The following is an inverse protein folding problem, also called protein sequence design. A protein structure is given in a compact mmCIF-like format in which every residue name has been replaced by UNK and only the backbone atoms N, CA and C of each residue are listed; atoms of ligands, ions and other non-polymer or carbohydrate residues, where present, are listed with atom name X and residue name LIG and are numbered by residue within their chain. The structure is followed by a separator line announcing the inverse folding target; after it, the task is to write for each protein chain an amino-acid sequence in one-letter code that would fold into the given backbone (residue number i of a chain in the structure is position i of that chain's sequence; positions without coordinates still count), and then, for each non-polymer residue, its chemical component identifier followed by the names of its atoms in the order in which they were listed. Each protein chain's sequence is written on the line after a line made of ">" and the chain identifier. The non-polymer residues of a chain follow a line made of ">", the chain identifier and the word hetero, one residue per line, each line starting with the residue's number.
data_IF_650360167526
#
_entry.id   IF_650360167526
#
_cell.length_a   1.000
_cell.length_b   1.000
_cell.length_c   1.000
_cell.angle_alpha   90.00
_cell.angle_beta   90.00
_cell.angle_gamma   90.00
#
_symmetry.space_group_name_H-M   'P 1'
#
loop_
_entity.id
_entity.type
_entity.pdbx_description
1 polymer ?
#
# COMPACT_ATOMS: atom_id res chain seq x y z
N UNK A 1 -19.50 6.79 7.16
CA UNK A 1 -18.57 5.81 6.55
C UNK A 1 -19.81 5.61 5.20
N UNK A 2 -19.01 4.59 4.30
CA UNK A 2 -19.60 3.75 3.34
C UNK A 2 -20.60 2.55 3.91
N UNK A 3 -20.86 2.07 4.21
CA UNK A 3 -22.27 0.97 4.98
C UNK A 3 -21.90 0.07 3.54
N UNK A 4 -22.49 0.46 2.51
CA UNK A 4 -22.95 -0.28 1.55
C UNK A 4 -21.54 -1.03 1.06
N UNK A 5 -21.05 -0.31 0.38
CA UNK A 5 -19.56 -0.33 -0.27
C UNK A 5 -18.79 -1.42 1.20
N UNK A 6 -18.05 -0.74 2.26
CA UNK A 6 -17.91 -1.90 3.27
C UNK A 6 -18.38 -2.96 3.38
N UNK A 7 -19.66 -3.16 3.37
CA UNK A 7 -20.34 -4.48 3.92
C UNK A 7 -19.96 -5.40 2.67
N UNK A 8 -20.00 -5.41 1.30
CA UNK A 8 -19.73 -5.42 0.00
C UNK A 8 -18.22 -6.31 0.19
N UNK A 9 -17.13 -5.61 0.80
CA UNK A 9 -16.10 -5.53 0.55
C UNK A 9 -15.80 -6.88 1.19
N UNK A 10 -16.32 -6.50 2.74
CA UNK A 10 -16.39 -7.45 3.41
C UNK A 10 -16.97 -9.25 3.01
N UNK A 11 -17.87 -8.95 2.69
CA UNK A 11 -18.81 -10.37 1.97
C UNK A 11 -17.37 -11.12 0.88
N UNK A 12 -16.68 -10.10 0.02
CA UNK A 12 -15.79 -10.76 -0.80
C UNK A 12 -14.73 -11.03 -0.20
N UNK A 13 -14.28 -10.73 0.41
CA UNK A 13 -12.52 -10.77 1.66
C UNK A 13 -13.52 -12.25 2.33
N UNK A 14 -14.36 -12.70 2.30
CA UNK A 14 -14.97 -14.08 3.14
C UNK A 14 -15.04 -13.74 4.64
N UNK A 15 -15.00 -12.32 5.36
CA UNK A 15 -15.48 -12.55 6.69
C UNK A 15 -16.81 -12.67 7.27
N UNK A 16 -17.04 -13.71 7.85
CA UNK A 16 -18.43 -14.63 8.77
C UNK A 16 -19.86 -13.73 9.00
N UNK A 17 -20.62 -13.81 8.29
CA UNK A 17 -21.67 -12.86 9.05
C UNK A 17 -21.48 -11.93 9.80
N UNK A 18 -21.34 -13.34 11.27
CA UNK A 18 -21.23 -12.51 12.65
C UNK A 18 -20.40 -11.65 12.87
N UNK A 19 -19.19 -11.44 12.22
CA UNK A 19 -17.70 -10.79 12.23
C UNK A 19 -18.15 -9.03 11.44
N UNK A 20 -19.24 -9.76 10.42
CA UNK A 20 -19.73 -8.78 9.72
C UNK A 20 -20.63 -7.72 10.84
N UNK A 21 -21.23 -8.10 11.39
CA UNK A 21 -21.89 -7.22 12.44
C UNK A 21 -21.17 -7.04 13.69
N UNK A 22 -19.98 -7.60 13.78
CA UNK A 22 -19.61 -6.99 15.39
C UNK A 22 -18.59 -5.94 14.40
N UNK A 23 -18.17 -5.91 13.45
CA UNK A 23 -17.38 -4.54 12.94
C UNK A 23 -18.30 -3.49 12.69
N UNK A 24 -19.07 -3.58 12.28
CA UNK A 24 -20.27 -2.22 12.04
C UNK A 24 -20.68 -1.84 13.48
N UNK A 25 -21.08 -2.67 14.50
CA UNK A 25 -21.12 -2.45 15.68
C UNK A 25 -20.37 -1.53 16.75
N UNK A 26 -18.97 -1.81 15.97
CA UNK A 26 -17.30 -1.65 16.80
C UNK A 26 -17.59 0.18 16.19
N UNK A 27 -17.83 0.09 15.04
CA UNK A 27 -17.64 0.99 13.88
C UNK A 27 -18.43 2.25 14.26
N UNK A 28 -19.90 2.11 14.55
CA UNK A 28 -20.81 2.61 14.79
C UNK A 28 -20.41 3.20 16.35
N UNK A 29 -20.02 2.83 17.52
CA UNK A 29 -19.73 3.08 18.38
C UNK A 29 -18.32 4.07 17.92
N UNK A 30 -17.65 4.12 17.48
CA UNK A 30 -16.69 5.28 17.23
C UNK A 30 -16.94 6.35 16.32
N UNK A 31 -17.72 6.51 15.60
CA UNK A 31 -18.68 7.02 14.86
C UNK A 31 -20.31 8.12 15.94
N UNK A 32 -20.03 7.50 16.50
CA UNK A 32 -21.12 8.47 17.49
C UNK A 32 -20.33 9.63 18.50
N UNK A 33 -18.80 9.26 18.79
CA UNK A 33 -17.91 9.62 19.82
C UNK A 33 -16.87 10.86 18.93
N UNK A 34 -16.82 10.25 17.49
CA UNK A 34 -15.49 10.88 16.92
C UNK A 34 -16.46 11.45 15.61
N UNK A 35 -17.58 11.41 15.40
CA UNK A 35 -18.26 11.98 13.70
C UNK A 35 -18.12 10.88 12.58
N UNK A 36 -18.19 11.32 11.49
CA UNK A 36 -18.05 10.88 10.72
C UNK A 36 -16.73 10.00 10.59
N UNK A 37 -16.48 8.67 10.00
CA UNK A 37 -15.06 8.31 9.79
C UNK A 37 -14.90 8.77 8.22
N UNK A 38 -15.33 8.71 7.50
CA UNK A 38 -14.86 9.35 6.12
C UNK A 38 -14.81 10.87 5.97
N UNK A 39 -15.57 11.91 6.65
CA UNK A 39 -14.57 12.70 6.70
C UNK A 39 -13.21 13.00 7.60
N UNK A 40 -13.27 12.02 8.80
CA UNK A 40 -12.24 12.16 9.69
C UNK A 40 -10.80 11.55 8.62
N UNK A 41 -11.16 10.22 8.11
CA UNK A 41 -10.23 9.94 7.10
C UNK A 41 -9.68 11.18 5.79
N UNK A 42 -10.77 11.53 5.22
CA UNK A 42 -10.36 12.50 4.23
C UNK A 42 -9.80 13.75 5.21
N UNK A 43 -9.66 13.84 6.36
CA UNK A 43 -9.11 15.32 6.76
C UNK A 43 -7.88 14.22 7.77
N UNK A 44 -7.28 13.58 8.35
CA UNK A 44 -5.78 13.51 8.93
C UNK A 44 -5.98 11.91 8.86
N UNK A 45 -6.57 11.11 7.99
CA UNK A 45 -6.67 9.98 7.98
C UNK A 45 -6.67 9.22 9.12
N UNK A 46 -7.40 9.32 10.07
CA UNK A 46 -8.04 8.91 11.34
C UNK A 46 -6.87 8.85 12.37
N UNK A 47 -5.86 9.38 11.82
CA UNK A 47 -4.52 9.30 12.64
C UNK A 47 -5.14 10.14 14.22
N UNK A 48 -5.62 11.33 14.25
CA UNK A 48 -6.51 11.72 15.80
C UNK A 48 -6.75 10.07 16.26
N UNK A 49 -7.72 9.76 15.91
CA UNK A 49 -8.79 8.76 16.60
C UNK A 49 -7.88 7.29 16.61
N UNK A 50 -7.05 7.16 16.03
CA UNK A 50 -6.29 6.05 16.32
C UNK A 50 -5.29 6.12 17.27
N UNK A 51 -5.07 7.41 17.32
CA UNK A 51 -4.20 7.96 18.76
C UNK A 51 -4.88 7.52 19.74
N UNK A 52 -5.95 8.60 20.19
CA UNK A 52 -6.83 8.28 21.03
C UNK A 52 -7.26 6.95 21.66
N UNK A 53 -7.37 6.00 20.41
CA UNK A 53 -7.89 4.65 20.68
C UNK A 53 -6.84 3.85 21.15
N UNK A 54 -5.48 4.20 21.35
CA UNK A 54 -3.80 3.34 21.74
C UNK A 54 -3.95 3.29 23.21
N UNK A 55 -3.71 2.13 23.82
CA UNK A 55 -3.46 2.50 24.92
C UNK A 55 -2.82 0.83 25.23
N UNK A 56 -1.59 0.72 26.42
CA UNK A 56 -0.85 -0.37 26.41
C UNK A 56 -1.19 -0.97 27.70
N UNK A 57 -0.68 -1.99 28.04
CA UNK A 57 -0.75 -3.02 28.99
C UNK A 57 0.00 -1.57 29.85
N UNK A 58 1.24 -1.61 30.01
CA UNK A 58 1.84 -0.63 30.67
C UNK A 58 1.17 0.56 31.15
N UNK A 59 -0.12 1.46 30.48
CA UNK A 59 -0.88 2.65 30.86
C UNK A 59 -1.63 1.65 31.68
N UNK A 60 -2.21 0.28 31.53
CA UNK A 60 -3.10 -0.49 32.51
C UNK A 60 -2.45 -0.24 34.15
N UNK A 61 -1.60 -0.90 33.93
CA UNK A 61 -0.79 -0.67 34.97
C UNK A 61 -0.08 0.19 36.13
N UNK A 62 -0.26 1.19 35.13
CA UNK A 62 0.13 2.49 35.34
C UNK A 62 -1.35 3.46 36.28
N UNK A 63 -2.66 3.01 35.83
CA UNK A 63 -3.74 3.26 36.04
C UNK A 63 -4.32 4.34 35.52
N UNK A 64 -3.61 4.84 33.91
CA UNK A 64 -3.84 5.70 33.33
C UNK A 64 -5.15 6.03 32.53
N UNK A 65 -6.12 6.83 33.04
CA UNK A 65 -7.31 7.03 32.44
C UNK A 65 -7.41 6.40 31.35
N UNK A 66 -9.11 6.14 30.70
CA UNK A 66 -9.27 5.65 29.13
C UNK A 66 -9.01 7.44 28.32
N UNK A 67 -7.93 7.11 27.54
CA UNK A 67 -7.60 8.41 26.35
C UNK A 67 -8.81 8.79 25.31
N UNK A 68 -9.39 7.76 24.96
CA UNK A 68 -10.74 7.86 23.98
C UNK A 68 -11.65 8.44 24.62
N UNK A 69 -12.67 8.91 23.36
CA UNK A 69 -14.03 9.89 23.91
C UNK A 69 -14.94 8.67 23.78
N UNK A 70 -14.60 7.56 24.24
CA UNK A 70 -15.47 6.59 24.26
C UNK A 70 -16.02 5.61 25.35
N UNK A 71 -16.98 5.82 26.33
CA UNK A 71 -16.82 5.37 27.12
C UNK A 71 -16.74 4.04 27.74
N UNK A 72 -16.23 3.30 28.16
CA UNK A 72 -15.66 2.02 28.50
C UNK A 72 -15.86 1.59 30.10
N UNK A 73 -16.68 0.51 30.26
CA UNK A 73 -16.63 -0.28 31.62
C UNK A 73 -15.93 -1.44 31.35
N UNK A 74 -14.71 -1.44 32.40
CA UNK A 74 -14.11 -3.04 32.82
C UNK A 74 -12.60 -2.56 31.80
N UNK A 75 -12.20 -3.49 31.25
CA UNK A 75 -10.60 -3.42 30.57
C UNK A 75 -10.66 -2.99 29.01
N UNK A 76 -10.20 -1.12 29.50
CA UNK A 76 -9.90 -0.40 28.59
C UNK A 76 -9.02 -0.73 27.66
N UNK A 77 -7.88 -1.77 27.71
CA UNK A 77 -7.05 -1.82 26.62
C UNK A 77 -7.75 -3.10 25.75
N UNK A 78 -8.25 -4.19 26.05
CA UNK A 78 -8.83 -4.92 25.15
C UNK A 78 -9.83 -4.64 24.47
N UNK A 79 -10.70 -3.32 24.64
CA UNK A 79 -11.49 -2.60 24.62
C UNK A 79 -11.03 -1.84 23.61
N UNK A 80 -10.12 -1.05 23.76
CA UNK A 80 -9.40 -0.18 22.65
C UNK A 80 -8.57 -0.55 21.61
N UNK A 81 -7.99 -1.77 22.17
CA UNK A 81 -7.53 -2.73 20.89
C UNK A 81 -8.18 -3.29 20.23
N UNK A 82 -9.86 -3.70 20.40
CA UNK A 82 -10.89 -3.90 19.80
C UNK A 82 -10.97 -2.66 19.00
N UNK A 83 -11.46 -1.77 18.95
CA UNK A 83 -11.78 -0.36 18.53
C UNK A 83 -11.12 -0.14 17.41
N UNK A 84 -9.38 0.14 17.39
CA UNK A 84 -8.65 0.03 16.72
C UNK A 84 -8.93 -0.93 15.41
N UNK A 85 -8.63 -2.22 15.69
CA UNK A 85 -8.40 -3.24 15.03
C UNK A 85 -9.67 -2.94 13.84
N UNK A 86 -10.90 -2.87 14.20
CA UNK A 86 -12.13 -2.84 13.46
C UNK A 86 -11.90 -1.46 12.62
N UNK A 87 -11.29 -0.11 13.25
CA UNK A 87 -11.04 0.87 11.93
C UNK A 87 -10.45 0.96 11.78
N UNK A 88 -9.21 0.33 11.44
CA UNK A 88 -7.78 -0.01 10.63
C UNK A 88 -8.28 -1.41 9.65
N UNK A 89 -9.26 -1.74 9.99
CA UNK A 89 -10.23 -2.72 8.94
C UNK A 89 -10.68 -1.96 7.73
N UNK A 90 -11.80 -1.00 8.54
CA UNK A 90 -12.40 0.05 7.54
C UNK A 90 -11.14 0.86 6.52
N UNK A 91 -10.41 1.77 7.64
CA UNK A 91 -8.96 2.17 6.69
C UNK A 91 -8.99 1.63 5.24
N UNK A 92 -8.35 0.05 5.78
CA UNK A 92 -8.20 -1.22 4.35
C UNK A 92 -8.64 -0.96 3.56
N UNK A 93 -10.31 -1.10 3.65
CA UNK A 93 -11.55 -0.44 2.81
C UNK A 93 -11.01 0.62 2.09
N UNK A 94 -11.01 1.71 2.76
CA UNK A 94 -10.69 3.01 2.18
C UNK A 94 -9.32 3.16 1.38
N UNK A 95 -8.16 2.73 1.75
CA UNK A 95 -7.41 2.64 1.14
C UNK A 95 -7.62 1.74 -0.35
N UNK A 96 -7.73 0.57 -0.78
CA UNK A 96 -8.61 -0.44 -1.42
C UNK A 96 -9.19 0.70 -2.77
N UNK A 97 -10.88 1.32 -2.42
CA UNK A 97 -11.19 1.96 -2.79
C UNK A 97 -10.79 3.08 -3.60
N UNK A 98 -10.27 4.30 -2.60
CA UNK A 98 -9.68 4.92 -3.32
C UNK A 98 -8.44 5.04 -4.70
N UNK A 99 -7.66 4.04 -4.52
CA UNK A 99 -6.72 3.24 -5.00
C UNK A 99 -7.56 2.47 -6.55
N UNK A 100 -8.89 1.91 -6.47
CA UNK A 100 -9.43 1.63 -7.32
C UNK A 100 -10.06 2.57 -7.88
N UNK A 101 -10.72 4.01 -7.13
CA UNK A 101 -11.36 4.67 -8.04
C UNK A 101 -10.25 5.71 -8.81
N UNK A 102 -9.30 5.95 -8.30
CA UNK A 102 -7.86 6.54 -8.83
C UNK A 102 -7.42 5.61 -10.11
N UNK A 103 -7.82 3.75 -10.04
CA UNK A 103 -7.41 3.41 -11.33
C UNK A 103 -8.77 3.74 -12.51
N UNK A 104 -9.81 4.05 -11.96
CA UNK A 104 -11.34 4.89 -12.88
C UNK A 104 -11.09 5.96 -13.59
N UNK A 105 -10.87 6.68 -12.21
CA UNK A 105 -10.92 8.32 -12.89
C UNK A 105 -9.01 7.79 -13.77
N UNK A 106 -7.95 7.33 -13.98
CA UNK A 106 -7.03 7.11 -14.89
C UNK A 106 -7.52 6.52 -15.96
N UNK A 107 -8.38 5.49 -15.85
CA UNK A 107 -9.24 4.21 -16.60
C UNK A 107 -9.89 5.58 -17.78
N UNK A 108 -10.62 5.94 -17.54
CA UNK A 108 -11.32 7.40 -18.59
C UNK A 108 -10.51 7.63 -18.99
N UNK A 109 -9.48 8.01 -18.89
CA UNK A 109 -8.64 9.08 -19.53
C UNK A 109 -8.17 8.73 -20.95
N UNK A 110 -7.72 7.12 -21.19
CA UNK A 110 -6.87 6.84 -22.43
C UNK A 110 -7.24 5.28 -23.30
N UNK A 111 -7.69 4.13 -22.31
CA UNK A 111 -7.49 3.27 -22.75
C UNK A 111 -8.65 2.26 -21.56
N UNK A 112 -8.87 1.22 -22.49
CA UNK A 112 -10.03 0.28 -21.62
C UNK A 112 -9.43 -0.46 -20.32
N UNK A 113 -10.20 -0.89 -19.18
CA UNK A 113 -9.02 -1.81 -18.20
C UNK A 113 -8.42 -2.69 -18.75
N UNK A 114 -9.31 -4.12 -19.80
CA UNK A 114 -8.51 -4.61 -20.47
C UNK A 114 -7.01 -4.66 -21.33
N UNK A 115 -7.30 -3.70 -21.64
CA UNK A 115 -6.03 -2.84 -22.71
C UNK A 115 -4.57 -2.44 -21.79
N UNK A 116 -4.97 -1.07 -20.61
CA UNK A 116 -4.08 -1.20 -19.31
C UNK A 116 -3.12 -2.43 -18.96
N UNK A 117 -4.27 -3.60 -18.28
CA UNK A 117 -3.68 -4.86 -18.23
C UNK A 117 -2.36 -5.21 -19.17
N UNK A 118 -2.95 -5.57 -20.47
CA UNK A 118 -1.84 -6.14 -21.03
C UNK A 118 -0.57 -4.76 -21.65
N UNK A 119 -0.66 -3.67 -21.37
CA UNK A 119 -0.26 -3.19 -21.58
C UNK A 119 1.19 -3.10 -20.49
N UNK A 120 0.40 -2.75 -18.97
CA UNK A 120 1.31 -3.53 -18.06
C UNK A 120 2.17 -4.63 -17.65
N UNK A 121 1.41 -5.60 -18.62
CA UNK A 121 2.01 -7.03 -18.64
C UNK A 121 3.47 -6.80 -19.57
N UNK A 122 3.28 -6.58 -20.87
CA UNK A 122 4.17 -6.31 -21.96
C UNK A 122 4.96 -5.39 -21.36
N UNK A 123 4.55 -4.27 -20.60
CA UNK A 123 6.43 -3.15 -19.93
C UNK A 123 6.70 -3.84 -18.63
N UNK A 124 5.97 -4.72 -18.24
CA UNK A 124 6.75 -5.83 -17.02
C UNK A 124 7.51 -6.85 -17.79
N UNK A 125 7.07 -7.44 -18.71
CA UNK A 125 7.99 -8.47 -19.52
C UNK A 125 9.01 -7.76 -20.31
N UNK A 126 8.65 -6.67 -20.90
CA UNK A 126 9.78 -5.88 -21.64
C UNK A 126 11.25 -5.21 -20.62
N UNK A 127 10.70 -4.91 -19.65
CA UNK A 127 11.54 -4.03 -18.69
C UNK A 127 12.27 -5.31 -18.31
N UNK A 128 12.02 -5.97 -17.61
CA UNK A 128 12.41 -7.69 -16.96
C UNK A 128 13.36 -7.96 -17.97
N UNK A 129 13.11 -8.46 -19.38
CA UNK A 129 14.34 -8.82 -20.06
C UNK A 129 15.22 -7.23 -20.44
N UNK A 130 15.00 -6.43 -19.80
CA UNK A 130 16.07 -5.29 -20.19
C UNK A 130 16.64 -4.58 -19.53
N UNK A 131 17.03 -5.19 -18.42
CA UNK A 131 17.49 -5.01 -16.87
C UNK A 131 18.86 -4.49 -16.99
N UNK A 132 19.64 -4.68 -17.84
CA UNK A 132 20.84 -3.93 -18.43
C UNK A 132 20.71 -2.50 -18.13
N UNK A 133 19.03 -2.10 -19.14
CA UNK A 133 19.20 -0.79 -19.13
C UNK A 133 19.01 0.15 -18.25
N UNK A 134 18.49 -0.57 -17.10
CA UNK A 134 18.28 0.24 -15.71
C UNK A 134 19.40 0.45 -14.78
N UNK A 135 20.43 -0.88 -14.93
CA UNK A 135 21.50 -1.24 -14.60
C UNK A 135 22.80 -1.99 -14.85
N UNK A 136 23.86 -1.37 -15.32
CA UNK A 136 24.78 -2.35 -15.87
C UNK A 136 25.03 -3.41 -14.91
N UNK A 137 25.42 -4.40 -15.49
CA UNK A 137 25.25 -5.81 -14.42
C UNK A 137 24.14 -6.26 -13.12
N UNK A 138 22.66 -5.52 -13.59
CA UNK A 138 21.64 -5.72 -13.24
C UNK A 138 21.22 -7.36 -13.67
N UNK A 139 21.05 -8.42 -12.85
CA UNK A 139 20.58 -9.77 -13.29
C UNK A 139 19.67 -10.20 -12.96
N UNK A 140 19.03 -10.70 -13.62
CA UNK A 140 17.03 -11.19 -13.00
C UNK A 140 16.92 -12.27 -12.54
N UNK A 141 16.96 -12.21 -11.15
CA UNK A 141 16.99 -13.64 -10.28
C UNK A 141 15.15 -14.14 -10.22
N UNK A 142 14.02 -13.37 -10.11
CA UNK A 142 13.00 -13.90 -10.07
C UNK A 142 11.97 -12.75 -10.52
N UNK A 143 11.01 -13.37 -11.42
CA UNK A 143 9.46 -12.30 -11.79
C UNK A 143 8.76 -12.43 -10.92
N UNK A 144 7.78 -11.51 -10.39
CA UNK A 144 6.38 -11.60 -10.02
C UNK A 144 6.82 -12.27 -8.29
N UNK A 145 7.31 -12.32 -7.57
CA UNK A 145 8.32 -12.71 -6.37
C UNK A 145 7.15 -12.74 -5.34
N UNK A 146 6.48 -13.85 -4.75
CA UNK A 146 5.64 -13.99 -3.96
C UNK A 146 6.53 -13.25 -2.77
N UNK A 147 6.17 -12.13 -1.95
CA UNK A 147 6.41 -12.17 -0.43
C UNK A 147 5.25 -12.02 0.53
N UNK A 148 5.78 -11.74 2.07
CA UNK A 148 4.29 -11.34 2.91
C UNK A 148 3.34 -10.61 2.48
N UNK A 149 3.92 -9.39 2.14
CA UNK A 149 3.54 -8.23 1.97
C UNK A 149 2.65 -8.23 1.03
N UNK A 150 3.15 -9.05 -0.18
CA UNK A 150 2.39 -9.05 -1.53
C UNK A 150 3.02 -9.44 -2.69
N UNK A 151 3.21 -8.86 -4.21
CA UNK A 151 3.56 -9.57 -5.57
C UNK A 151 4.69 -8.56 -5.78
N UNK A 152 5.97 -8.60 -5.86
CA UNK A 152 6.76 -7.86 -6.24
C UNK A 152 7.19 -8.01 -7.38
N UNK A 153 7.11 -7.16 -8.21
CA UNK A 153 7.43 -7.48 -10.08
C UNK A 153 8.67 -7.77 -10.63
N UNK A 154 9.75 -7.22 -10.16
CA UNK A 154 11.27 -8.21 -9.90
C UNK A 154 11.77 -8.14 -8.68
N UNK A 155 12.54 -9.64 -8.33
CA UNK A 155 13.58 -9.60 -8.17
C UNK A 155 14.83 -9.51 -8.82
N UNK A 156 15.61 -8.63 -8.85
CA UNK A 156 17.41 -8.46 -9.25
C UNK A 156 18.21 -8.98 -8.40
N UNK A 157 19.52 -8.77 -8.70
CA UNK A 157 20.85 -8.52 -7.90
C UNK A 157 21.88 -7.72 -9.03
N UNK A 158 22.50 -7.15 -8.74
CA UNK A 158 23.19 -6.21 -8.84
C UNK A 158 24.74 -6.62 -8.82
N UNK A 159 25.74 -5.72 -9.51
CA UNK A 159 26.95 -6.52 -10.17
C UNK A 159 27.41 -6.65 -8.69
N UNK A 160 26.89 -6.38 -7.78
CA UNK A 160 28.30 -6.71 -6.30
C UNK A 160 27.46 -7.77 -5.68
N UNK A 161 26.52 -8.51 -5.95
CA UNK A 161 26.12 -9.64 -5.70
C UNK A 161 24.35 -8.82 -4.99
N UNK A 162 24.26 -7.96 -4.66
CA UNK A 162 23.17 -7.37 -3.68
C UNK A 162 22.07 -7.36 -4.45
N UNK A 163 20.76 -7.89 -3.02
CA UNK A 163 19.45 -7.93 -4.07
C UNK A 163 18.80 -6.61 -4.21
N UNK A 164 17.93 -6.60 -5.21
CA UNK A 164 17.22 -4.90 -5.98
C UNK A 164 16.05 -5.49 -5.87
N UNK A 165 14.86 -4.92 -5.29
CA UNK A 165 13.48 -5.50 -5.58
C UNK A 165 13.03 -3.73 -6.36
N UNK A 166 12.43 -4.30 -7.26
CA UNK A 166 12.06 -3.62 -8.41
C UNK A 166 10.69 -3.57 -8.21
N UNK A 167 9.96 -2.34 -8.05
CA UNK A 167 8.15 -2.23 -8.65
C UNK A 167 8.00 -1.09 -10.02
N UNK A 168 7.68 -2.08 -10.69
CA UNK A 168 7.24 -1.34 -12.15
C UNK A 168 5.93 -0.16 -12.11
N UNK A 169 5.84 0.63 -12.74
CA UNK A 169 4.36 1.51 -12.67
C UNK A 169 4.42 1.86 -14.17
N UNK A 170 2.84 1.69 -14.82
CA UNK A 170 3.09 1.76 -16.37
C UNK A 170 2.09 3.00 -16.42
N UNK A 171 2.33 3.70 -15.35
CA UNK A 171 2.17 5.13 -15.11
C UNK A 171 2.25 5.95 -14.29
N UNK A 172 2.23 7.49 -13.88
CA UNK A 172 2.08 7.83 -12.67
C UNK A 172 2.72 7.34 -11.62
N UNK A 173 3.71 7.12 -11.39
CA UNK A 173 3.79 6.47 -9.68
C UNK A 173 2.95 7.63 -8.45
N UNK A 174 2.23 7.10 -7.36
CA UNK A 174 1.60 7.57 -6.25
C UNK A 174 2.50 7.41 -5.21
N UNK A 175 2.06 8.33 -4.23
CA UNK A 175 2.86 7.95 -3.08
C UNK A 175 2.56 6.47 -2.43
N UNK A 176 1.39 5.78 -2.45
CA UNK A 176 1.21 4.18 -1.81
C UNK A 176 2.40 3.40 -2.36
N UNK A 177 3.20 3.68 -3.64
CA UNK A 177 3.96 2.79 -3.66
C UNK A 177 5.76 2.67 -2.72
N UNK A 178 5.37 3.58 -2.25
CA UNK A 178 6.62 3.97 -1.51
C UNK A 178 6.51 2.72 -0.18
N UNK A 179 4.98 2.73 0.33
CA UNK A 179 4.39 1.75 1.52
C UNK A 179 5.13 0.27 0.72
N UNK A 180 4.53 0.05 -0.29
CA UNK A 180 4.83 -1.32 -0.89
C UNK A 180 6.07 -1.66 -0.97
N UNK A 181 7.00 -0.58 -1.74
CA UNK A 181 8.74 -1.19 -1.87
C UNK A 181 9.62 -1.30 -0.19
N UNK A 182 8.56 -0.33 0.73
CA UNK A 182 9.38 -0.65 1.51
C UNK A 182 9.20 -1.74 2.70
N UNK A 183 8.04 -2.34 2.26
CA UNK A 183 7.17 -3.39 2.58
C UNK A 183 8.16 -4.63 1.77
N UNK A 184 8.46 -4.63 0.59
CA UNK A 184 8.88 -5.78 0.21
C UNK A 184 10.67 -6.04 0.18
N UNK A 185 10.73 -4.86 0.68
CA UNK A 185 12.57 -4.76 1.05
C UNK A 185 12.60 -5.33 2.42
N UNK A 186 11.50 -4.62 3.32
CA UNK A 186 11.61 -5.80 4.72
C UNK A 186 11.36 -7.13 4.64
N UNK A 187 10.24 -7.63 3.94
CA UNK A 187 10.45 -8.71 3.77
C UNK A 187 11.50 -9.77 2.99
N UNK A 188 12.21 -8.68 2.66
CA UNK A 188 13.91 -9.69 2.19
C UNK A 188 14.55 -9.28 2.67
N UNK A 189 14.88 -8.40 3.83
CA UNK A 189 15.88 -8.29 4.46
C UNK A 189 15.81 -9.54 5.88
N UNK A 190 14.50 -9.78 6.00
CA UNK A 190 14.02 -10.73 7.19
C UNK A 190 14.72 -11.94 6.28
N UNK A 191 14.21 -12.36 5.27
CA UNK A 191 14.89 -13.70 4.51
C UNK A 191 16.20 -13.86 4.02
N UNK A 192 17.00 -12.34 3.99
CA UNK A 192 18.05 -12.78 3.74
C UNK A 192 19.37 -12.21 4.80
N UNK A 193 19.05 -11.47 6.00
CA UNK A 193 19.59 -10.95 7.00
C UNK A 193 20.28 -9.64 6.39
N UNK A 194 20.41 -9.15 5.11
CA UNK A 194 20.86 -7.87 4.51
C UNK A 194 19.91 -7.14 3.88
N UNK A 195 19.68 -6.02 4.49
CA UNK A 195 19.07 -4.74 3.58
C UNK A 195 19.11 -4.67 2.15
N UNK A 196 18.25 -5.42 1.24
CA UNK A 196 18.07 -4.86 -0.21
C UNK A 196 18.09 -3.16 -0.26
N UNK A 197 18.55 -3.20 -1.66
CA UNK A 197 18.11 -1.86 -2.54
C UNK A 197 16.45 -1.97 -3.22
N UNK A 198 15.95 -0.72 -3.11
CA UNK A 198 14.52 -0.81 -4.10
C UNK A 198 14.91 0.32 -4.95
N UNK A 199 14.01 -0.30 -6.23
CA UNK A 199 14.00 0.42 -7.08
C UNK A 199 12.38 0.80 -7.80
N UNK A 200 12.00 1.86 -7.63
CA UNK A 200 10.69 2.17 -8.37
C UNK A 200 11.03 2.90 -9.64
N UNK A 201 10.68 2.11 -11.10
CA UNK A 201 10.89 3.04 -12.15
C UNK A 201 9.28 2.73 -12.94
N UNK A 202 8.81 4.15 -13.40
CA UNK A 202 7.80 4.87 -13.74
C UNK A 202 7.87 5.90 -14.56
N UNK A 203 6.86 6.17 -16.04
CA UNK A 203 7.01 6.65 -16.56
C UNK A 203 6.86 8.43 -16.19
N UNK A 204 6.29 8.87 -15.40
CA UNK A 204 6.53 10.19 -14.03
C UNK A 204 6.17 9.75 -12.44
N UNK A 205 6.48 10.08 -11.85
CA UNK A 205 6.31 10.60 -9.93
C UNK A 205 5.78 11.58 -9.85
N UNK A 206 4.76 11.37 -8.47
CA UNK A 206 4.14 12.93 -7.90
C UNK A 206 5.55 13.39 -7.35
N UNK A 207 5.38 14.75 -6.88
CA UNK A 207 6.43 15.53 -6.25
C UNK A 207 6.41 14.78 -4.51
N UNK A 208 5.55 14.50 -3.72
CA UNK A 208 5.27 14.44 -2.68
C UNK A 208 6.13 12.81 -2.38
N UNK A 209 5.51 11.67 -3.56
CA UNK A 209 6.31 10.30 -3.72
C UNK A 209 8.00 10.99 -3.53
N UNK A 210 8.37 11.53 -4.39
CA UNK A 210 9.80 12.06 -5.09
C UNK A 210 10.57 12.76 -3.48
N UNK A 211 9.67 13.61 -2.70
CA UNK A 211 10.26 13.68 -1.61
C UNK A 211 10.39 13.00 -0.44
N UNK A 212 9.51 12.07 -0.33
CA UNK A 212 9.04 10.93 0.82
C UNK A 212 10.34 9.82 0.18
N UNK A 213 10.83 9.67 -1.07
CA UNK A 213 11.99 8.42 -1.49
C UNK A 213 13.14 8.90 -0.89
N UNK A 214 13.50 10.62 -0.71
CA UNK A 214 14.86 10.59 -0.03
C UNK A 214 15.24 10.38 1.11
N UNK A 215 14.14 9.82 1.64
CA UNK A 215 13.89 9.47 3.30
C UNK A 215 14.37 7.75 3.60
N UNK A 216 14.01 7.45 2.14
CA UNK A 216 14.56 5.68 2.69
C UNK A 216 15.79 5.30 2.09
N UNK A 217 16.48 5.07 2.82
CA UNK A 217 17.69 4.65 2.48
C UNK A 217 17.68 3.08 1.50
N UNK A 218 18.36 3.19 0.66
CA UNK A 218 18.75 2.77 -0.40
C UNK A 218 17.58 2.49 -1.47
N UNK A 219 16.74 3.46 -1.04
CA UNK A 219 15.23 3.34 -2.61
C UNK A 219 15.74 4.15 -3.49
N UNK A 220 16.18 3.94 -4.64
CA UNK A 220 16.06 4.65 -5.83
C UNK A 220 14.69 4.83 -7.10
N UNK A 221 14.76 6.20 -7.66
CA UNK A 221 13.45 6.33 -8.67
C UNK A 221 14.56 6.22 -10.01
N UNK A 222 13.67 5.77 -10.88
CA UNK A 222 13.85 5.57 -12.14
C UNK A 222 12.89 5.78 -13.23
N UNK A 223 13.01 6.76 -14.07
CA UNK A 223 11.97 7.47 -15.08
C UNK A 223 12.47 6.42 -16.48
N UNK A 224 11.59 5.46 -16.90
CA UNK A 224 11.81 5.18 -18.05
C UNK A 224 11.10 5.94 -19.39
N UNK A 225 11.40 6.18 -20.65
CA UNK A 225 10.63 7.10 -21.75
C UNK A 225 10.82 5.55 -22.85
N UNK A 226 9.28 6.06 -24.08
CA UNK A 226 9.61 4.91 -25.43
C UNK A 226 10.07 6.08 -26.10
N UNK A 227 11.18 5.74 -26.84
CA UNK A 227 11.55 5.92 -28.18
C UNK A 227 10.95 4.97 -29.46
N UNK A 228 10.27 5.90 -30.30
CA UNK A 228 10.36 5.09 -31.77
C UNK A 228 11.06 5.42 -32.71
N UNK A 229 11.65 4.48 -33.39
CA UNK A 229 12.81 4.53 -34.37
C UNK A 229 12.39 3.65 -35.99
N UNK A 230 12.10 4.54 -36.93
CA UNK A 230 11.51 3.82 -38.05
C UNK A 230 13.13 3.92 -39.35
N UNK A 231 12.37 3.12 -39.86
CA UNK A 231 13.58 2.36 -41.11
C UNK A 231 12.76 2.69 -42.31
N UNK A 232 12.91 3.35 -43.05
CA UNK A 232 12.69 2.90 -45.12
C UNK A 232 12.32 1.16 -44.80
N UNK A 233 10.92 0.66 -45.87
CA UNK A 233 11.17 -0.76 -46.26
C UNK A 233 11.27 -0.54 -47.55
N UNK A 234 12.55 -1.13 -48.27
CA UNK A 234 12.77 -1.41 -49.96
C UNK A 234 11.83 -2.40 -50.23
#
# INVERSE_FOLDING_TARGET
>A
MDDQGFRRWLERTGDAPNTVNTRFAMLRRIEKHYGDLDLAHSDDLCESILTELSYSTSDARRGEPNPSRIPIEGDVTSNLASYRTHLRKYLAYLDQRETADLIAEEVEADAGPAQRFRYEQDLEAALSRSLEQIEPGLTLVEQQRSLPSGLLDVLARDARGGLVAIELKAVTAKREVLGQIAAYMADLQDETGTLPRGLIVAPEFDTKLISGARLIAGLGLLRYRFAFTFEPVE
#
